data_IF_672681249154
#
_entry.id   IF_672681249154
#
_cell.length_a   1.000
_cell.length_b   1.000
_cell.length_c   1.000
_cell.angle_alpha   90.00
_cell.angle_beta   90.00
_cell.angle_gamma   90.00
#
_symmetry.space_group_name_H-M   'P 1'
#
loop_
_entity.id
_entity.type
_entity.pdbx_description
1 polymer ?
#
# COMPACT_ATOMS: atom_id res chain seq x y z
N UNK A 1 14.01 5.31 9.62
CA UNK A 1 14.32 4.98 8.07
C UNK A 1 13.60 6.22 7.23
N UNK A 2 14.19 6.82 7.10
CA UNK A 2 13.62 7.81 6.02
C UNK A 2 14.07 7.79 4.57
N UNK A 3 12.92 7.62 3.48
CA UNK A 3 13.51 7.36 1.67
C UNK A 3 12.94 8.88 1.31
N UNK A 4 13.85 9.25 0.41
CA UNK A 4 13.72 10.51 -0.28
C UNK A 4 13.93 10.26 -1.66
N UNK A 5 12.82 10.35 -2.33
CA UNK A 5 12.75 10.09 -4.01
C UNK A 5 12.81 11.68 -4.70
N UNK A 6 13.98 11.55 -5.45
CA UNK A 6 14.10 13.22 -6.35
C UNK A 6 13.93 12.48 -7.67
N UNK A 7 13.42 13.12 -8.49
CA UNK A 7 13.41 13.17 -10.23
C UNK A 7 13.36 14.43 -10.66
N UNK A 8 13.52 15.02 -11.92
CA UNK A 8 13.78 16.07 -13.23
C UNK A 8 13.52 15.39 -14.02
N UNK A 9 12.99 16.19 -15.15
CA UNK A 9 12.92 15.97 -16.86
C UNK A 9 13.36 16.94 -17.33
N UNK A 10 13.36 16.73 -18.82
CA UNK A 10 13.57 17.59 -19.82
C UNK A 10 12.45 17.40 -21.03
N UNK A 11 11.32 16.83 -20.67
CA UNK A 11 10.03 16.98 -20.87
C UNK A 11 9.06 16.01 -20.14
N UNK A 12 8.16 17.08 -20.07
CA UNK A 12 6.36 16.17 -19.34
C UNK A 12 6.37 14.95 -19.65
N UNK A 13 6.92 14.02 -18.51
CA UNK A 13 6.04 12.73 -18.85
C UNK A 13 5.28 12.45 -17.31
N UNK A 14 5.43 11.15 -17.13
CA UNK A 14 4.40 10.39 -16.13
C UNK A 14 5.66 9.74 -14.98
N UNK A 15 5.23 10.28 -14.19
CA UNK A 15 6.10 10.23 -12.67
C UNK A 15 5.24 9.65 -11.81
N UNK A 16 5.27 8.31 -11.34
CA UNK A 16 4.66 7.72 -10.02
C UNK A 16 6.06 6.64 -9.18
N UNK A 17 6.59 7.09 -8.05
CA UNK A 17 7.69 6.23 -7.88
C UNK A 17 6.83 5.67 -5.89
N UNK A 18 7.42 4.43 -5.77
CA UNK A 18 7.29 4.22 -4.35
C UNK A 18 8.20 3.10 -3.76
N UNK A 19 7.84 2.59 -2.78
CA UNK A 19 8.61 1.67 -1.96
C UNK A 19 8.29 0.71 -1.69
N UNK A 20 8.66 -0.76 -2.66
CA UNK A 20 8.07 -1.97 -2.54
C UNK A 20 8.20 -2.75 -1.91
N UNK A 21 8.51 -2.45 -0.42
CA UNK A 21 9.00 -2.93 0.43
C UNK A 21 8.44 -4.04 1.22
N UNK A 22 8.48 -5.34 1.72
CA UNK A 22 7.22 -6.07 2.39
C UNK A 22 8.07 -5.92 4.33
N UNK A 23 7.45 -6.14 4.51
CA UNK A 23 7.20 -6.23 6.43
C UNK A 23 6.30 -7.49 6.94
N UNK A 24 7.31 -7.93 7.46
CA UNK A 24 6.80 -8.67 8.44
C UNK A 24 7.54 -9.40 9.75
N UNK A 25 6.52 -8.42 10.96
CA UNK A 25 7.42 -7.54 12.16
C UNK A 25 7.32 -9.32 13.19
N UNK A 26 6.51 -10.11 13.20
CA UNK A 26 6.60 -11.11 14.17
C UNK A 26 7.92 -12.27 13.90
N UNK A 27 8.27 -12.20 12.63
CA UNK A 27 9.23 -13.62 11.89
C UNK A 27 7.90 -14.59 11.62
N UNK A 28 7.43 -14.75 11.63
CA UNK A 28 5.83 -16.10 11.38
C UNK A 28 6.15 -15.95 9.67
N UNK A 29 5.60 -17.21 9.16
CA UNK A 29 5.76 -17.74 7.87
C UNK A 29 4.65 -16.81 7.08
N UNK A 30 3.49 -15.91 7.68
CA UNK A 30 2.89 -15.19 7.37
C UNK A 30 2.23 -14.01 8.27
N UNK A 31 1.32 -12.71 7.75
CA UNK A 31 1.48 -11.95 8.64
C UNK A 31 -0.17 -11.96 8.87
N UNK A 32 -0.79 -12.94 9.16
CA UNK A 32 -2.34 -13.33 9.78
C UNK A 32 -2.77 -12.96 11.16
N UNK A 33 -1.30 -12.75 12.06
CA UNK A 33 -0.99 -12.25 13.43
C UNK A 33 -1.06 -10.51 13.36
N UNK A 34 -0.31 -10.15 12.40
CA UNK A 34 -0.50 -8.69 12.27
C UNK A 34 -2.00 -7.57 12.19
N UNK A 35 -1.80 -6.25 12.67
CA UNK A 35 -2.96 -5.25 12.84
C UNK A 35 -2.33 -4.48 11.79
N UNK A 36 -3.62 -3.81 11.32
CA UNK A 36 -3.09 -2.76 10.19
C UNK A 36 -4.18 -1.85 10.90
N UNK A 37 -3.88 -0.71 10.96
CA UNK A 37 -4.69 0.95 10.62
C UNK A 37 -4.49 1.65 9.35
N UNK A 38 -5.17 2.05 8.58
CA UNK A 38 -4.77 2.86 7.85
C UNK A 38 -5.72 3.89 8.31
N UNK A 39 -5.00 5.48 7.95
CA UNK A 39 -5.79 6.39 8.25
C UNK A 39 -6.98 6.93 6.83
N UNK A 40 -7.84 6.50 6.34
CA UNK A 40 -8.23 7.15 5.49
C UNK A 40 -9.90 6.56 4.92
N UNK A 41 -10.59 6.94 4.77
CA UNK A 41 -12.09 6.62 4.38
C UNK A 41 -12.21 5.93 3.21
N UNK A 42 -11.53 6.37 1.90
CA UNK A 42 -11.98 5.91 1.11
C UNK A 42 -10.70 5.01 -0.12
N UNK A 43 -11.33 4.22 -1.55
CA UNK A 43 -10.35 2.97 -1.58
C UNK A 43 -10.62 3.10 -2.82
N UNK A 44 -10.13 2.84 -3.85
CA UNK A 44 -10.20 2.89 -5.10
C UNK A 44 -10.73 0.95 -5.44
N UNK A 45 -11.96 1.03 -5.66
CA UNK A 45 -12.81 -0.41 -6.48
C UNK A 45 -11.80 -0.85 -7.88
N UNK A 46 -11.25 -2.05 -7.90
CA UNK A 46 -10.30 -2.50 -9.27
C UNK A 46 -11.46 -3.38 -9.70
N UNK A 47 -11.29 -3.45 -10.95
CA UNK A 47 -11.48 -4.79 -11.83
C UNK A 47 -10.37 -6.29 -11.15
N UNK A 48 -10.78 -7.28 -12.19
CA UNK A 48 -9.97 -8.37 -11.87
C UNK A 48 -8.69 -8.10 -12.07
N UNK A 49 -8.09 -7.40 -12.57
CA UNK A 49 -6.68 -7.23 -13.15
C UNK A 49 -5.93 -6.12 -12.12
N UNK A 50 -6.69 -6.02 -10.93
CA UNK A 50 -6.38 -4.47 -10.12
C UNK A 50 -6.33 -3.07 -10.98
N UNK A 51 -7.25 -3.01 -12.12
CA UNK A 51 -7.74 -1.44 -12.61
C UNK A 51 -8.85 -1.22 -12.15
N UNK A 52 -8.26 0.50 -11.67
CA UNK A 52 -9.11 1.42 -10.95
C UNK A 52 -10.43 1.35 -11.98
N UNK A 53 -12.31 1.30 -11.72
CA UNK A 53 -13.28 0.80 -12.18
C UNK A 53 -13.62 1.88 -11.79
N UNK A 54 -13.80 3.00 -11.23
CA UNK A 54 -14.53 4.37 -10.74
C UNK A 54 -13.30 5.57 -9.82
N UNK A 55 -14.58 6.47 -9.72
CA UNK A 55 -14.18 7.24 -8.26
C UNK A 55 -14.09 6.31 -6.84
N UNK A 56 -13.26 7.16 -6.24
CA UNK A 56 -12.94 6.78 -4.54
C UNK A 56 -14.17 5.73 -4.30
N UNK A 57 -14.78 4.57 -3.36
CA UNK A 57 -15.75 4.13 -2.61
C UNK A 57 -15.47 4.27 -1.41
N UNK A 58 -16.16 4.31 -0.33
CA UNK A 58 -16.32 3.92 1.36
C UNK A 58 -15.32 3.36 1.37
N UNK A 59 -14.15 3.02 2.41
CA UNK A 59 -13.72 1.61 2.94
C UNK A 59 -14.89 0.70 3.25
N UNK A 60 -15.22 1.14 3.93
CA UNK A 60 -16.72 0.33 4.39
C UNK A 60 -17.53 -0.83 3.61
N UNK A 61 -17.70 -0.05 2.07
CA UNK A 61 -18.33 -0.92 1.11
C UNK A 61 -17.53 -2.08 0.50
N UNK A 62 -16.14 -1.74 0.39
CA UNK A 62 -15.55 -3.15 0.00
C UNK A 62 -14.99 -3.62 0.98
N UNK A 63 -15.62 -3.82 2.11
CA UNK A 63 -15.16 -4.24 4.18
C UNK A 63 -13.84 -4.15 3.87
N UNK A 64 -12.76 -2.58 4.13
CA UNK A 64 -11.65 -2.60 4.02
C UNK A 64 -11.39 -1.60 5.32
N UNK A 65 -12.29 -1.51 5.82
CA UNK A 65 -12.28 -0.05 6.65
C UNK A 65 -11.18 -0.06 8.19
N UNK A 66 -10.20 0.23 7.87
CA UNK A 66 -9.05 -0.74 8.82
C UNK A 66 -8.85 1.21 9.51
N UNK A 67 -10.00 1.80 9.71
CA UNK A 67 -9.54 3.08 10.72
C UNK A 67 -9.27 3.47 12.15
N UNK A 68 -9.63 1.98 12.51
CA UNK A 68 -8.94 1.38 13.88
C UNK A 68 -8.53 -0.14 13.73
N UNK A 69 -7.64 -0.67 15.04
CA UNK A 69 -6.79 -1.24 14.87
C UNK A 69 -7.57 -2.74 14.32
N UNK A 70 -7.20 -3.38 13.09
CA UNK A 70 -7.86 -4.88 12.80
C UNK A 70 -6.60 -5.30 12.42
N UNK A 71 -6.95 -6.99 13.09
CA UNK A 71 -5.84 -8.10 12.78
C UNK A 71 -6.19 -8.32 10.95
N UNK A 72 -5.04 -8.90 10.57
CA UNK A 72 -4.99 -8.88 8.83
C UNK A 72 -5.52 -10.75 8.97
N UNK A 73 -6.38 -10.89 9.68
CA UNK A 73 -6.87 -12.38 9.89
C UNK A 73 -8.42 -12.70 9.59
N UNK A 74 -9.09 -13.65 9.12
CA UNK A 74 -10.18 -14.41 8.82
C UNK A 74 -10.41 -15.54 8.94
N UNK A 75 -10.58 -15.74 9.78
CA UNK A 75 -10.35 -17.44 10.49
C UNK A 75 -9.76 -18.35 9.83
N UNK A 76 -8.32 -17.53 10.83
CA UNK A 76 -7.19 -18.27 10.75
C UNK A 76 -5.95 -17.99 9.41
N UNK A 77 -6.71 -17.26 8.24
CA UNK A 77 -6.15 -17.29 7.52
C UNK A 77 -6.06 -15.70 6.75
N UNK A 78 -4.78 -15.11 6.46
CA UNK A 78 -4.60 -13.88 6.44
C UNK A 78 -6.12 -13.17 5.32
N UNK A 79 -6.08 -11.53 5.34
CA UNK A 79 -6.86 -11.29 4.58
C UNK A 79 -6.35 -10.91 3.20
N UNK A 80 -6.68 -10.81 2.18
CA UNK A 80 -6.60 -10.61 0.67
C UNK A 80 -6.43 -8.91 0.81
N UNK A 81 -5.51 -8.04 0.49
CA UNK A 81 -6.16 -6.72 0.29
C UNK A 81 -4.86 -6.83 -0.75
N UNK A 82 -5.52 -5.87 -1.90
CA UNK A 82 -4.62 -5.10 -3.02
C UNK A 82 -5.36 -3.90 -3.61
N UNK A 83 -5.42 -3.19 -2.62
CA UNK A 83 -5.98 -1.84 -3.11
C UNK A 83 -5.13 -0.43 -2.49
N UNK A 84 -5.48 0.61 -2.90
CA UNK A 84 -5.21 2.27 -3.30
C UNK A 84 -5.88 2.83 -2.22
N UNK A 85 -6.12 3.26 -1.42
CA UNK A 85 -6.36 3.71 -0.10
C UNK A 85 -6.23 5.62 -0.48
N UNK A 86 -7.31 6.11 -0.77
CA UNK A 86 -7.35 7.42 -0.89
C UNK A 86 -6.71 8.01 -0.27
N UNK A 87 -5.92 8.60 0.56
CA UNK A 87 -5.65 9.41 1.53
C UNK A 87 -5.49 11.31 1.66
N UNK A 88 -5.40 11.37 0.45
CA UNK A 88 -6.02 12.79 -0.04
C UNK A 88 -5.69 12.77 -1.92
N UNK A 89 -6.41 14.04 -2.08
CA UNK A 89 -5.84 14.09 -3.48
C UNK A 89 -4.74 14.62 -4.04
N UNK A 90 -4.28 15.25 -3.41
CA UNK A 90 -2.88 15.96 -3.58
C UNK A 90 -1.67 15.07 -2.88
N UNK A 91 -0.64 15.81 -2.70
CA UNK A 91 0.41 15.76 -1.78
C UNK A 91 0.42 16.50 -0.78
N UNK A 92 0.51 15.81 0.56
CA UNK A 92 0.39 16.86 1.52
C UNK A 92 2.18 16.90 2.51
N UNK A 93 1.81 17.99 3.17
CA UNK A 93 2.57 17.35 4.65
C UNK A 93 2.82 16.14 5.15
N UNK A 94 4.20 15.51 5.34
CA UNK A 94 4.08 14.69 6.26
C UNK A 94 3.13 14.02 6.90
N UNK A 95 2.63 13.17 7.41
CA UNK A 95 1.22 12.87 7.70
C UNK A 95 1.50 11.31 8.19
N UNK A 96 1.22 10.71 9.11
CA UNK A 96 0.47 9.04 9.41
C UNK A 96 0.05 8.64 8.43
N UNK A 97 0.31 7.92 7.22
CA UNK A 97 -1.13 7.00 6.04
C UNK A 97 -1.23 5.80 7.34
N UNK A 98 -0.25 5.16 7.62
CA UNK A 98 -0.64 3.24 7.96
C UNK A 98 0.32 3.18 9.61
N UNK A 99 -0.24 2.09 10.51
CA UNK A 99 0.64 1.25 10.99
C UNK A 99 0.32 0.46 11.22
N UNK A 100 1.44 -0.74 11.21
CA UNK A 100 1.12 -2.37 11.10
C UNK A 100 1.58 -2.24 12.53
N UNK A 101 1.30 -3.36 13.42
CA UNK A 101 1.46 -3.90 14.48
C UNK A 101 1.54 -5.75 14.96
N UNK A 102 2.34 -6.11 14.99
CA UNK A 102 2.60 -7.56 15.47
C UNK A 102 3.55 -7.55 16.99
N UNK A 103 2.82 -8.94 17.69
CA UNK A 103 3.62 -8.22 18.59
C UNK A 103 3.93 -7.36 19.60
N UNK A 104 5.08 -7.16 19.87
CA UNK A 104 5.43 -6.06 20.75
C UNK A 104 6.44 -5.05 19.51
N UNK A 105 6.40 -5.39 18.17
CA UNK A 105 7.06 -4.56 16.91
C UNK A 105 5.34 -3.29 16.18
N UNK A 106 5.80 -2.02 16.32
CA UNK A 106 5.30 -1.85 15.30
C UNK A 106 5.84 -0.48 14.28
N UNK A 107 5.45 -0.69 13.21
CA UNK A 107 5.93 0.11 11.77
C UNK A 107 4.96 0.98 11.60
N UNK A 108 5.57 2.64 11.56
CA UNK A 108 4.68 3.42 11.41
C UNK A 108 5.23 4.06 9.99
N UNK A 109 3.76 4.62 9.45
CA UNK A 109 3.81 4.99 7.70
C UNK A 109 3.89 6.23 7.75
N UNK A 110 4.72 7.24 7.73
CA UNK A 110 4.54 8.43 7.31
C UNK A 110 4.69 8.71 5.95
N UNK A 111 3.89 9.76 5.16
CA UNK A 111 3.77 9.85 3.66
C UNK A 111 3.93 11.28 3.36
N UNK A 112 4.15 12.18 2.47
CA UNK A 112 3.45 13.00 1.67
C UNK A 112 2.49 12.44 0.29
N UNK A 113 2.40 11.50 0.03
CA UNK A 113 1.91 10.94 -0.80
C UNK A 113 0.63 11.31 -1.40
N UNK A 114 -0.55 11.08 -2.14
CA UNK A 114 -1.83 11.23 -1.81
C UNK A 114 -2.34 9.85 -1.88
N UNK A 115 -1.81 8.94 -2.39
CA UNK A 115 -2.24 7.17 -1.88
C UNK A 115 -1.46 6.02 -1.29
N UNK A 116 -2.10 5.38 -0.68
CA UNK A 116 -1.17 4.27 0.30
C UNK A 116 -1.57 2.97 -0.72
N UNK A 117 -1.35 2.16 -1.65
CA UNK A 117 -1.24 1.05 -1.76
C UNK A 117 -1.13 -0.09 -0.77
N UNK A 118 -1.85 -0.74 -0.37
CA UNK A 118 -1.79 -1.73 0.56
C UNK A 118 -2.01 -3.46 0.16
N UNK A 119 -0.57 -3.95 -0.05
CA UNK A 119 -0.72 -5.64 -0.72
C UNK A 119 -0.66 -6.38 0.52
N UNK A 120 -1.31 -7.81 0.81
CA UNK A 120 -1.08 -8.54 1.57
C UNK A 120 -0.23 -9.64 1.05
N UNK A 121 0.24 -9.61 0.10
CA UNK A 121 1.34 -10.78 -0.70
C UNK A 121 0.76 -11.59 -0.67
N UNK A 122 -0.84 -11.81 -1.83
CA UNK A 122 -1.51 -13.13 -1.98
C UNK A 122 -0.49 -14.12 -3.23
N UNK A 123 0.39 -13.25 -4.07
CA UNK A 123 1.16 -13.44 -4.93
C UNK A 123 2.57 -13.50 -5.23
N UNK A 124 2.92 -13.52 -3.52
CA UNK A 124 4.06 -13.82 -3.26
C UNK A 124 4.73 -15.38 -3.08
N UNK A 125 5.91 -15.34 -3.72
CA UNK A 125 6.46 -16.99 -4.08
C UNK A 125 8.06 -16.60 -4.26
N UNK A 126 8.58 -17.02 -3.78
CA UNK A 126 10.49 -17.19 -3.64
C UNK A 126 10.95 -18.21 -4.46
N UNK A 127 9.87 -19.20 -4.43
CA UNK A 127 10.45 -20.17 -5.12
C UNK A 127 10.89 -21.46 -3.74
N UNK A 128 12.03 -21.76 -4.29
CA UNK A 128 13.12 -22.68 -3.29
C UNK A 128 13.91 -21.22 -2.55
N UNK A 129 14.27 -20.27 -2.92
CA UNK A 129 15.24 -19.30 -2.46
C UNK A 129 14.76 -19.18 -0.67
N UNK A 130 15.73 -19.35 0.39
CA UNK A 130 15.39 -19.60 1.53
C UNK A 130 15.64 -17.92 1.67
N UNK A 131 14.32 -17.07 2.81
CA UNK A 131 14.50 -15.61 3.18
C UNK A 131 15.07 -15.61 4.44
N UNK A 132 15.22 -15.05 5.27
CA UNK A 132 15.78 -14.31 6.41
C UNK A 132 15.36 -15.40 7.72
N UNK A 133 14.13 -15.89 8.00
CA UNK A 133 13.62 -17.00 8.36
C UNK A 133 14.67 -18.62 8.13
N UNK A 134 15.02 -19.02 6.89
CA UNK A 134 15.32 -19.91 6.59
C UNK A 134 14.34 -20.60 6.05
N UNK A 135 13.11 -20.30 5.47
CA UNK A 135 12.25 -20.80 4.58
C UNK A 135 11.73 -19.79 3.27
N UNK A 136 11.05 -20.63 2.34
CA UNK A 136 11.11 -19.73 1.16
C UNK A 136 9.64 -18.78 1.93
N UNK A 137 9.61 -17.81 1.18
CA UNK A 137 8.79 -17.23 1.20
C UNK A 137 7.53 -17.10 0.34
N UNK A 138 6.09 -17.71 0.71
CA UNK A 138 5.04 -17.95 0.34
C UNK A 138 3.83 -16.89 0.24
N UNK A 139 2.76 -17.40 -0.13
CA UNK A 139 1.80 -16.29 -0.07
C UNK A 139 1.03 -15.80 1.05
N UNK A 140 1.11 -14.62 1.01
CA UNK A 140 1.06 -13.67 2.65
C UNK A 140 2.30 -13.61 3.57
N UNK A 141 3.29 -14.04 2.93
CA UNK A 141 4.41 -14.12 3.91
C UNK A 141 5.32 -12.68 4.39
N UNK A 142 4.72 -11.42 3.91
CA UNK A 142 4.99 -9.84 4.10
C UNK A 142 3.72 -9.14 3.74
N UNK A 143 3.60 -7.51 4.20
CA UNK A 143 2.73 -6.49 3.67
C UNK A 143 3.26 -5.74 3.05
N UNK A 144 3.19 -5.36 2.13
CA UNK A 144 3.68 -4.00 1.04
C UNK A 144 2.64 -2.41 1.38
N UNK A 145 3.32 -2.06 2.10
CA UNK A 145 3.16 -0.14 1.69
C UNK A 145 3.66 0.50 1.26
N UNK A 146 2.89 1.19 -0.04
CA UNK A 146 3.54 1.71 -1.05
C UNK A 146 2.67 3.28 -1.20
N UNK A 147 2.92 4.27 -0.76
CA UNK A 147 2.95 5.64 -1.05
C UNK A 147 3.11 6.14 -2.41
N UNK A 148 2.67 6.41 -3.28
CA UNK A 148 2.16 7.09 -4.27
C UNK A 148 0.72 8.25 -4.85
N UNK A 149 0.60 8.42 -6.08
CA UNK A 149 0.09 8.74 -6.89
C UNK A 149 -0.94 7.29 -7.09
N UNK A 150 -2.21 7.72 -6.96
CA UNK A 150 -3.40 6.84 -7.19
C UNK A 150 -3.39 6.08 -8.82
N UNK A 151 -3.72 4.58 -8.52
CA UNK A 151 -2.74 4.24 -9.92
C UNK A 151 -4.02 4.68 -11.23
N UNK A 152 -3.57 4.73 -12.17
CA UNK A 152 -3.85 4.70 -13.52
C UNK A 152 -4.57 6.53 -13.57
N UNK A 153 -4.35 7.30 -12.95
CA UNK A 153 -4.70 8.53 -12.95
C UNK A 153 -4.19 9.23 -14.31
N UNK A 154 -3.38 9.03 -15.23
CA UNK A 154 -3.23 9.54 -16.36
C UNK A 154 -4.53 9.33 -17.13
N UNK A 155 -5.75 8.18 -17.17
CA UNK A 155 -7.01 8.14 -17.49
C UNK A 155 -8.01 8.48 -17.11
N UNK A 156 -8.11 8.86 -15.77
CA UNK A 156 -9.07 8.76 -15.02
C UNK A 156 -9.18 10.77 -14.53
N UNK A 157 -10.42 11.17 -14.86
CA UNK A 157 -10.51 12.80 -14.45
C UNK A 157 -10.71 12.78 -13.27
N UNK A 158 -9.79 13.79 -12.48
CA UNK A 158 -10.05 13.97 -11.08
C UNK A 158 -9.08 12.80 -10.13
N UNK A 159 -8.70 12.02 -10.69
CA UNK A 159 -7.49 11.62 -9.75
C UNK A 159 -6.23 12.42 -9.35
N UNK A 160 -5.57 12.18 -9.00
CA UNK A 160 -4.36 13.09 -8.56
C UNK A 160 -3.56 13.34 -9.59
N UNK A 161 -2.87 14.92 -9.76
CA UNK A 161 -1.63 14.33 -10.89
C UNK A 161 -0.41 13.73 -11.47
N UNK A 162 -0.53 13.14 -12.01
CA UNK A 162 0.94 12.00 -12.39
C UNK A 162 1.60 12.57 -13.11
N UNK A 163 1.71 13.54 -13.48
CA UNK A 163 2.96 14.37 -14.25
C UNK A 163 3.53 15.30 -13.57
N UNK A 164 5.00 14.96 -14.39
CA UNK A 164 6.32 15.69 -14.14
C UNK A 164 6.42 16.54 -14.94
N UNK A 165 6.69 18.02 -15.23
CA UNK A 165 7.26 18.86 -15.99
C UNK A 165 8.40 19.71 -15.67
N UNK A 166 9.16 19.62 -16.83
CA UNK A 166 10.59 20.51 -16.44
C UNK A 166 10.76 21.78 -15.70
N UNK A 167 11.16 22.03 -14.69
CA UNK A 167 11.39 22.36 -14.16
C UNK A 167 10.97 22.58 -12.47
N UNK A 168 9.99 21.32 -12.21
CA UNK A 168 9.04 21.13 -11.09
C UNK A 168 10.10 20.36 -10.20
#
# INVERSE_FOLDING_TARGET
IDIFIEASTDKTTLCNFTNHSYFNLDGAENIANHSLIVNCDNVLPVDKNGIPISEPVSTKELALDFKNSQKLNNNGKPIEIDHNFCISNTRQNLRTNAIVSANNISLELLSTEPGLQVYTGKGLDSGNDEGWGKFPYKEYAGIALEPQIWPDSPNQNGFPNPYLSPHE
#
